data_IF_700523604141
#
_entry.id   IF_700523604141
#
_cell.length_a   1.000
_cell.length_b   1.000
_cell.length_c   1.000
_cell.angle_alpha   90.00
_cell.angle_beta   90.00
_cell.angle_gamma   90.00
#
_symmetry.space_group_name_H-M   'P 1'
#
loop_
_entity.id
_entity.type
_entity.pdbx_description
1 polymer ?
#
# COMPACT_ATOMS: atom_id res chain seq x y z
N UNK A 1 17.05 -47.71 26.37
CA UNK A 1 17.58 -46.87 25.99
C UNK A 1 17.75 -45.50 26.69
N UNK A 2 17.74 -45.28 28.35
CA UNK A 2 18.24 -44.35 29.03
C UNK A 2 19.43 -44.01 29.38
N UNK A 3 20.37 -44.82 28.76
CA UNK A 3 21.70 -45.06 28.70
C UNK A 3 22.42 -44.00 27.87
N UNK A 4 22.14 -44.02 26.45
CA UNK A 4 22.49 -43.86 25.39
C UNK A 4 22.06 -42.32 25.02
N UNK A 5 20.79 -41.99 26.21
CA UNK A 5 20.17 -40.22 25.84
C UNK A 5 21.08 -39.55 26.92
N UNK A 6 21.90 -39.83 27.60
CA UNK A 6 22.90 -39.49 28.66
C UNK A 6 24.53 -39.03 28.00
N UNK A 7 24.54 -40.03 26.95
CA UNK A 7 25.89 -39.89 25.99
C UNK A 7 25.79 -39.87 24.67
N UNK A 8 24.40 -39.11 24.73
CA UNK A 8 24.30 -38.70 23.12
C UNK A 8 24.83 -37.66 22.39
N UNK A 9 26.11 -37.66 21.76
CA UNK A 9 26.11 -36.02 21.27
C UNK A 9 25.59 -35.60 20.65
N UNK A 10 24.76 -35.84 19.88
CA UNK A 10 23.39 -35.06 18.94
C UNK A 10 22.77 -34.09 19.77
N UNK A 11 22.02 -34.56 20.93
CA UNK A 11 21.59 -34.32 21.94
C UNK A 11 21.85 -33.18 22.68
N UNK A 12 23.17 -33.22 23.12
CA UNK A 12 24.11 -32.28 23.39
C UNK A 12 24.41 -30.91 23.08
N UNK A 13 24.59 -31.06 21.36
CA UNK A 13 24.47 -30.33 20.43
C UNK A 13 23.06 -29.12 20.32
N UNK A 14 21.89 -30.41 20.12
CA UNK A 14 20.76 -29.36 20.37
C UNK A 14 20.37 -28.58 21.53
N UNK A 15 20.45 -29.40 22.69
CA UNK A 15 20.05 -28.60 24.01
C UNK A 15 21.25 -27.39 23.84
N UNK A 16 21.88 -27.40 23.76
CA UNK A 16 23.02 -26.10 23.25
C UNK A 16 22.89 -25.36 22.10
N UNK A 17 22.16 -25.62 21.46
CA UNK A 17 21.28 -24.76 20.62
C UNK A 17 19.97 -24.16 20.81
N UNK A 18 19.02 -25.00 21.46
CA UNK A 18 17.82 -24.35 22.49
C UNK A 18 18.14 -23.32 23.40
N UNK A 19 17.89 -22.10 22.69
CA UNK A 19 17.66 -20.58 23.65
C UNK A 19 16.59 -21.49 24.56
N UNK A 20 16.74 -21.45 25.99
CA UNK A 20 15.93 -21.76 27.01
C UNK A 20 15.25 -20.77 27.02
N UNK A 21 13.65 -20.71 26.92
CA UNK A 21 12.56 -19.37 27.42
C UNK A 21 12.65 -19.27 28.94
N UNK A 22 13.76 -18.35 29.10
CA UNK A 22 13.62 -18.27 30.61
C UNK A 22 12.24 -17.91 31.32
N UNK A 23 11.91 -19.21 31.46
CA UNK A 23 10.47 -18.17 32.58
C UNK A 23 10.98 -18.58 33.86
N UNK A 24 10.65 -16.97 34.89
CA UNK A 24 11.48 -16.98 36.21
C UNK A 24 10.83 -18.17 37.04
N UNK A 25 10.80 -18.75 37.89
CA UNK A 25 10.40 -19.61 39.14
C UNK A 25 9.09 -18.89 39.84
N UNK A 26 8.22 -18.83 39.96
CA UNK A 26 6.74 -18.42 40.56
C UNK A 26 6.88 -18.67 42.05
N UNK A 27 8.01 -18.08 42.46
CA UNK A 27 7.80 -17.76 44.10
C UNK A 27 6.87 -16.79 44.30
N UNK A 28 6.29 -17.68 45.57
CA UNK A 28 4.73 -16.58 46.02
C UNK A 28 5.57 -15.51 47.19
N UNK A 29 5.68 -15.04 46.84
CA UNK A 29 4.59 -13.82 48.72
C UNK A 29 4.22 -12.73 48.14
N UNK A 30 3.00 -12.17 48.23
CA UNK A 30 2.44 -10.70 49.06
C UNK A 30 2.18 -9.82 47.81
N UNK A 31 1.01 -9.52 46.77
CA UNK A 31 0.33 -8.67 47.25
C UNK A 31 0.64 -7.54 45.89
N UNK A 32 -0.68 -7.24 45.57
CA UNK A 32 -1.24 -5.73 44.51
C UNK A 32 -1.32 -6.41 43.23
N UNK A 33 -2.53 -5.96 42.93
CA UNK A 33 -3.04 -5.98 41.17
C UNK A 33 -2.35 -5.18 40.18
N UNK A 34 -1.81 -6.14 39.48
CA UNK A 34 -1.84 -5.72 37.63
C UNK A 34 -2.11 -7.19 36.91
N UNK A 35 -3.25 -6.99 36.69
CA UNK A 35 -3.27 -7.93 34.73
C UNK A 35 -2.35 -6.99 33.98
N UNK A 36 -1.13 -7.57 33.86
CA UNK A 36 0.28 -6.89 32.92
C UNK A 36 0.26 -8.34 32.09
N UNK A 37 -0.94 -7.21 30.78
CA UNK A 37 -0.33 -8.42 29.31
C UNK A 37 1.25 -7.63 29.12
N UNK A 38 1.78 -8.98 29.55
CA UNK A 38 3.63 -8.64 28.74
C UNK A 38 3.90 -8.26 27.88
N UNK A 39 4.08 -6.93 27.82
CA UNK A 39 4.39 -5.89 26.57
C UNK A 39 5.58 -6.93 25.92
N UNK A 40 5.32 -7.88 25.00
CA UNK A 40 6.36 -8.61 24.06
C UNK A 40 6.13 -7.90 22.86
N UNK A 41 6.46 -6.41 22.81
CA UNK A 41 7.40 -5.75 21.58
C UNK A 41 8.70 -5.37 21.57
N UNK A 42 9.65 -6.01 21.21
CA UNK A 42 10.69 -5.59 20.72
C UNK A 42 11.00 -4.29 21.03
N UNK A 43 12.83 -4.12 21.60
CA UNK A 43 13.51 -3.09 21.93
C UNK A 43 13.32 -1.91 20.36
N UNK A 44 12.48 -2.34 19.21
CA UNK A 44 12.18 -1.19 18.61
C UNK A 44 11.29 -0.25 18.71
N UNK A 45 12.01 1.50 18.69
CA UNK A 45 10.98 2.21 18.79
C UNK A 45 9.93 2.04 17.87
N UNK A 46 8.63 2.21 17.83
CA UNK A 46 7.60 1.77 16.91
C UNK A 46 7.26 3.18 16.47
N UNK A 47 7.59 3.54 15.04
CA UNK A 47 7.59 4.58 14.11
C UNK A 47 6.28 4.63 13.82
N UNK A 48 5.61 6.15 14.38
CA UNK A 48 4.14 6.58 14.04
C UNK A 48 4.03 6.96 12.73
N UNK A 49 4.99 6.89 11.79
CA UNK A 49 5.47 7.73 10.07
C UNK A 49 4.71 6.36 9.86
N UNK A 50 5.75 5.35 9.54
CA UNK A 50 5.73 4.20 8.86
C UNK A 50 3.85 3.41 9.41
N UNK A 51 3.66 3.52 10.54
CA UNK A 51 2.48 3.22 11.17
C UNK A 51 1.31 3.56 10.17
N UNK A 52 1.49 5.40 9.98
CA UNK A 52 0.62 5.72 9.14
C UNK A 52 0.50 5.93 7.79
N UNK A 53 1.61 5.25 7.17
CA UNK A 53 1.99 5.05 5.77
C UNK A 53 1.11 3.59 5.28
N UNK A 54 1.39 2.60 6.41
CA UNK A 54 1.08 1.27 6.32
C UNK A 54 -0.75 1.58 6.58
N UNK A 55 -1.03 2.70 7.27
CA UNK A 55 -2.89 2.65 7.10
C UNK A 55 -3.21 3.34 5.87
N UNK A 56 -2.34 4.38 5.26
CA UNK A 56 -2.83 4.73 3.95
C UNK A 56 -2.50 3.92 3.32
N UNK A 57 -1.76 2.72 2.88
CA UNK A 57 -1.34 1.65 1.93
C UNK A 57 -2.78 0.27 2.57
N UNK A 58 -3.36 -0.16 3.36
CA UNK A 58 -4.32 -0.17 3.80
C UNK A 58 -5.97 0.29 3.09
N UNK A 59 -6.02 1.62 3.22
CA UNK A 59 -7.19 2.10 3.53
C UNK A 59 -7.53 2.54 1.49
N UNK A 60 -6.00 2.81 0.53
CA UNK A 60 -5.91 2.31 -0.77
C UNK A 60 -6.01 1.12 -1.26
N UNK A 61 -5.61 0.42 -0.51
CA UNK A 61 -5.70 -0.98 -0.89
C UNK A 61 -7.55 -1.59 -1.00
N UNK A 62 -7.83 -1.08 -0.09
CA UNK A 62 -9.44 -1.91 0.33
C UNK A 62 -10.28 -0.42 -0.31
N UNK A 63 -9.86 0.54 -0.73
CA UNK A 63 -10.81 1.25 -1.33
C UNK A 63 -11.92 2.18 0.16
N UNK A 64 -11.23 2.14 1.31
CA UNK A 64 -11.90 2.66 2.55
C UNK A 64 -12.00 4.10 2.50
N UNK A 65 -12.64 4.60 2.85
CA UNK A 65 -13.34 6.44 2.85
C UNK A 65 -11.91 6.70 4.28
N UNK A 66 -11.62 8.12 3.94
CA UNK A 66 -10.28 8.71 4.66
C UNK A 66 -11.03 8.52 5.99
N UNK A 67 -12.29 9.05 6.54
CA UNK A 67 -13.14 9.10 7.62
C UNK A 67 -12.89 7.72 8.55
N UNK A 68 -12.33 6.82 8.23
CA UNK A 68 -12.66 5.21 8.83
C UNK A 68 -11.31 5.43 9.75
N UNK A 69 -10.23 6.38 9.61
CA UNK A 69 -9.13 6.48 10.71
C UNK A 69 -10.06 7.13 11.68
N UNK A 70 -10.94 7.79 11.73
CA UNK A 70 -11.20 8.77 12.84
C UNK A 70 -12.84 8.16 13.85
N UNK A 71 -12.51 7.02 13.18
CA UNK A 71 -14.11 6.26 14.13
C UNK A 71 -13.70 5.56 15.55
N UNK A 72 -14.33 5.71 16.44
CA UNK A 72 -13.90 5.11 18.23
C UNK A 72 -13.21 3.44 17.77
N UNK A 73 -14.04 2.82 17.17
CA UNK A 73 -13.44 1.54 17.10
C UNK A 73 -12.19 1.31 16.71
N UNK A 74 -11.75 1.81 15.71
CA UNK A 74 -10.57 2.09 14.95
C UNK A 74 -9.26 2.63 15.96
N UNK A 75 -9.95 3.83 16.27
CA UNK A 75 -9.18 4.10 17.58
C UNK A 75 -8.86 3.23 18.53
N UNK A 76 -10.16 3.14 19.28
CA UNK A 76 -9.93 1.86 20.61
C UNK A 76 -9.39 1.30 20.07
N UNK A 77 -9.07 0.30 19.32
CA UNK A 77 -8.01 -0.86 18.55
C UNK A 77 -6.97 -0.56 18.51
N UNK A 78 -6.61 0.18 17.97
CA UNK A 78 -4.94 1.03 17.66
C UNK A 78 -4.38 1.47 18.76
N UNK A 79 -4.93 2.14 19.49
CA UNK A 79 -4.84 2.37 21.22
C UNK A 79 -4.20 1.32 22.01
N UNK A 80 -5.42 0.08 21.83
CA UNK A 80 -4.84 -1.45 22.63
C UNK A 80 -3.13 -2.22 22.10
N UNK A 81 -3.61 -1.81 20.72
CA UNK A 81 -1.97 -2.52 20.36
C UNK A 81 -1.02 -1.78 20.56
N UNK A 82 -1.04 -0.38 20.10
CA UNK A 82 0.25 0.62 20.60
C UNK A 82 -0.21 1.91 21.23
N UNK A 83 -0.15 1.93 22.84
CA UNK A 83 -0.05 2.97 23.54
C UNK A 83 -0.10 4.17 23.47
N UNK A 84 1.09 4.68 22.98
CA UNK A 84 1.35 5.97 22.21
C UNK A 84 0.64 6.86 21.10
N UNK A 85 -0.81 5.61 20.56
CA UNK A 85 -1.42 5.84 19.20
C UNK A 85 -2.06 6.71 19.92
N UNK A 86 -2.00 7.97 18.92
CA UNK A 86 -2.86 9.25 18.51
C UNK A 86 -3.87 9.28 17.33
N UNK A 87 -5.12 9.98 17.95
CA UNK A 87 -6.31 9.96 16.39
C UNK A 87 -5.38 10.64 15.55
N UNK A 88 -5.51 10.16 14.05
CA UNK A 88 -5.31 10.92 12.84
C UNK A 88 -6.69 11.33 12.32
N UNK A 89 -6.24 12.44 11.52
CA UNK A 89 -7.67 12.95 11.33
C UNK A 89 -7.25 12.71 9.48
N UNK A 90 -8.66 12.56 8.95
CA UNK A 90 -9.32 11.65 7.49
C UNK A 90 -7.64 13.30 6.83
N UNK A 91 -8.04 14.32 7.13
CA UNK A 91 -7.07 15.38 6.07
C UNK A 91 -5.51 14.70 6.01
N UNK A 92 -4.83 14.32 7.40
CA UNK A 92 -4.29 13.92 7.97
C UNK A 92 -3.44 12.14 6.97
N UNK A 93 -4.52 11.58 7.07
CA UNK A 93 -4.14 10.21 6.18
C UNK A 93 -4.69 10.41 4.25
N UNK A 94 -5.03 11.45 3.93
CA UNK A 94 -5.55 11.80 2.86
C UNK A 94 -3.82 12.32 2.49
N UNK A 95 -3.44 13.01 3.26
CA UNK A 95 -2.14 13.81 2.79
C UNK A 95 -1.29 12.70 2.49
N UNK A 96 -1.31 11.02 3.63
CA UNK A 96 0.15 10.44 3.43
C UNK A 96 -0.22 10.15 2.35
N UNK A 97 -1.44 9.19 1.84
CA UNK A 97 -1.76 8.59 1.07
C UNK A 97 -1.08 9.03 -0.61
N UNK A 98 -2.07 10.91 -0.61
CA UNK A 98 -1.13 11.60 -1.88
C UNK A 98 0.26 11.39 -1.51
N UNK A 99 1.24 11.17 -0.73
CA UNK A 99 2.93 10.89 -0.59
C UNK A 99 2.94 9.68 -1.56
N UNK A 100 2.43 8.25 -0.57
CA UNK A 100 2.17 7.82 -1.15
C UNK A 100 1.93 6.94 -2.74
N UNK A 101 1.18 7.64 -3.19
CA UNK A 101 0.76 7.92 -4.50
C UNK A 101 2.01 8.93 -5.23
N UNK A 102 2.60 9.91 -4.91
CA UNK A 102 3.40 10.48 -5.85
C UNK A 102 4.69 9.66 -5.77
N UNK A 103 5.01 8.84 -4.90
CA UNK A 103 6.41 7.82 -4.79
C UNK A 103 6.04 6.87 -5.93
N UNK A 104 4.87 6.25 -5.93
CA UNK A 104 4.46 5.33 -6.98
C UNK A 104 4.42 5.49 -8.32
N UNK A 105 3.63 6.98 -8.62
CA UNK A 105 4.26 7.85 -9.74
C UNK A 105 5.62 8.03 -10.01
N UNK A 106 6.45 8.49 -9.67
CA UNK A 106 7.99 8.25 -9.23
C UNK A 106 8.38 7.22 -9.86
N UNK A 107 7.97 5.95 -9.33
CA UNK A 107 8.27 4.54 -9.58
C UNK A 107 8.44 4.51 -10.69
N UNK A 108 6.98 4.65 -11.05
CA UNK A 108 6.38 4.07 -12.73
C UNK A 108 6.99 5.07 -13.52
N UNK A 109 6.90 6.22 -13.69
CA UNK A 109 7.89 7.23 -14.41
C UNK A 109 9.63 6.30 -14.39
N UNK A 110 9.56 6.00 -13.64
CA UNK A 110 11.16 5.03 -13.62
C UNK A 110 11.35 3.98 -14.51
N UNK A 111 10.25 3.26 -14.14
CA UNK A 111 9.69 2.32 -15.04
C UNK A 111 9.58 2.53 -16.49
N UNK A 112 8.75 3.42 -16.54
CA UNK A 112 8.47 3.71 -18.19
C UNK A 112 9.90 4.21 -19.13
N UNK A 113 10.91 4.82 -18.21
CA UNK A 113 12.22 5.52 -19.38
C UNK A 113 13.15 4.03 -19.57
N UNK A 114 13.08 2.70 -19.01
CA UNK A 114 13.52 1.08 -19.52
C UNK A 114 12.60 0.99 -20.29
N UNK A 115 11.05 0.78 -20.82
CA UNK A 115 10.33 0.25 -21.54
C UNK A 115 10.83 0.84 -22.92
N UNK A 116 10.29 -0.15 -24.21
CA UNK A 116 10.73 0.67 -25.30
C UNK A 116 9.56 1.10 -26.04
N UNK A 117 8.37 0.34 -25.45
CA UNK A 117 6.74 0.94 -26.14
C UNK A 117 6.18 0.97 -24.98
N UNK A 118 5.08 1.99 -25.18
CA UNK A 118 3.20 1.71 -24.70
C UNK A 118 2.42 2.15 -25.39
N UNK A 119 1.50 1.40 -25.31
CA UNK A 119 0.31 1.34 -26.21
C UNK A 119 -0.76 1.98 -24.83
N UNK A 120 -1.31 2.85 -25.31
CA UNK A 120 -2.53 3.45 -24.31
C UNK A 120 -4.35 3.04 -25.18
N UNK A 121 -5.13 3.21 -23.99
CA UNK A 121 -6.28 2.71 -24.05
C UNK A 121 -7.05 3.77 -23.10
N UNK A 122 -8.22 4.36 -23.89
CA UNK A 122 -8.91 5.51 -23.48
C UNK A 122 -10.29 4.85 -22.75
N UNK A 123 -11.03 4.91 -21.75
CA UNK A 123 -12.33 5.18 -21.83
C UNK A 123 -13.16 6.04 -21.23
N UNK A 124 -13.95 6.14 -21.68
CA UNK A 124 -14.82 7.80 -21.55
C UNK A 124 -16.30 7.06 -20.95
N UNK A 125 -16.13 7.37 -19.89
CA UNK A 125 -18.16 6.80 -18.58
C UNK A 125 -17.97 8.30 -18.49
N UNK A 126 -19.27 8.11 -18.67
CA UNK A 126 -21.00 9.26 -18.27
C UNK A 126 -21.20 8.75 -17.08
N UNK A 127 -20.97 9.38 -15.91
CA UNK A 127 -21.49 8.96 -14.41
C UNK A 127 -23.45 9.15 -14.57
N UNK A 128 -24.36 8.45 -14.64
CA UNK A 128 -25.96 8.25 -14.89
C UNK A 128 -26.25 9.46 -13.64
N UNK A 129 -25.44 9.36 -12.27
CA UNK A 129 -25.99 10.40 -11.20
C UNK A 129 -25.41 12.04 -11.56
N UNK A 130 -24.15 12.11 -11.70
CA UNK A 130 -23.88 13.54 -11.79
C UNK A 130 -23.88 13.79 -13.27
N UNK A 131 -24.14 13.60 -14.39
CA UNK A 131 -23.95 13.71 -15.56
C UNK A 131 -22.66 14.18 -16.13
N UNK A 132 -21.58 13.67 -15.31
CA UNK A 132 -20.28 14.09 -15.16
C UNK A 132 -19.47 12.81 -16.15
N UNK A 133 -18.52 13.68 -17.20
CA UNK A 133 -17.96 12.27 -17.71
C UNK A 133 -16.78 12.66 -17.43
N UNK A 134 -16.34 11.09 -17.35
CA UNK A 134 -14.68 11.27 -17.26
C UNK A 134 -14.22 10.53 -18.27
N UNK A 135 -12.62 10.54 -18.84
CA UNK A 135 -11.90 9.97 -19.78
C UNK A 135 -10.71 9.35 -18.78
N UNK A 136 -10.76 8.10 -18.55
CA UNK A 136 -9.81 7.19 -18.15
C UNK A 136 -8.81 6.59 -18.94
N UNK A 137 -7.45 6.99 -18.65
CA UNK A 137 -5.94 6.75 -19.42
C UNK A 137 -5.37 5.34 -19.03
N UNK A 138 -4.91 4.09 -19.49
CA UNK A 138 -4.37 3.29 -18.89
C UNK A 138 -3.15 2.77 -20.30
N UNK A 139 -2.36 3.22 -19.85
CA UNK A 139 -0.65 2.23 -20.32
C UNK A 139 -0.89 0.92 -20.41
N UNK A 140 -0.63 0.07 -21.09
CA UNK A 140 -0.58 -0.84 -21.51
C UNK A 140 1.47 -1.27 -22.02
N UNK A 141 1.90 -2.14 -21.69
CA UNK A 141 3.23 -2.29 -21.88
C UNK A 141 3.90 -3.76 -21.60
N UNK A 142 5.35 -3.95 -22.18
CA UNK A 142 5.61 -5.81 -21.46
C UNK A 142 6.86 -5.02 -20.63
N UNK A 143 7.11 -5.40 -19.57
CA UNK A 143 8.24 -4.91 -18.62
C UNK A 143 9.43 -5.76 -18.51
N UNK A 144 11.00 -5.59 -18.23
CA UNK A 144 11.68 -6.67 -18.22
C UNK A 144 12.23 -7.63 -17.90
N UNK A 145 10.74 -8.18 -17.30
CA UNK A 145 10.64 -9.52 -17.17
C UNK A 145 9.43 -10.47 -18.46
N UNK A 146 9.27 -9.47 -19.34
CA UNK A 146 8.66 -10.24 -20.39
C UNK A 146 7.26 -10.10 -20.06
N UNK A 147 6.69 -9.23 -18.77
CA UNK A 147 5.07 -9.22 -18.24
C UNK A 147 4.49 -8.25 -18.68
N UNK A 148 3.04 -8.37 -19.60
CA UNK A 148 2.53 -7.34 -20.07
C UNK A 148 1.72 -6.92 -18.77
N UNK A 149 1.94 -5.31 -18.86
CA UNK A 149 1.48 -5.00 -17.26
C UNK A 149 0.71 -3.59 -17.77
N UNK A 150 -0.88 -3.64 -17.28
CA UNK A 150 -1.43 -2.49 -17.06
C UNK A 150 -1.14 -1.85 -15.90
N UNK A 151 -1.68 -0.05 -16.33
CA UNK A 151 -1.55 0.96 -15.44
C UNK A 151 -2.78 2.13 -15.60
N UNK A 152 -3.15 2.39 -15.09
CA UNK A 152 -4.23 3.22 -15.14
C UNK A 152 -2.95 4.72 -15.08
N UNK A 153 -2.65 5.64 -15.86
CA UNK A 153 -1.79 6.90 -15.54
C UNK A 153 -2.57 7.86 -15.66
N UNK A 154 -3.97 8.34 -16.34
CA UNK A 154 -4.87 9.39 -15.73
C UNK A 154 -6.06 8.91 -15.60
N UNK A 155 -6.93 9.81 -14.88
CA UNK A 155 -8.13 10.13 -14.48
C UNK A 155 -8.78 11.58 -14.84
N UNK A 156 -9.49 11.98 -15.67
CA UNK A 156 -9.73 13.11 -15.91
C UNK A 156 -11.39 13.66 -16.04
N UNK A 157 -11.52 14.47 -15.25
CA UNK A 157 -13.27 15.17 -15.62
C UNK A 157 -12.84 15.53 -17.28
N UNK A 158 -14.04 15.48 -18.39
CA UNK A 158 -14.23 16.17 -19.10
C UNK A 158 -15.26 16.76 -19.48
N UNK A 159 -15.27 17.93 -19.37
CA UNK A 159 -16.36 18.97 -19.62
C UNK A 159 -16.54 19.14 -20.81
N UNK A 160 -18.32 19.56 -21.05
CA UNK A 160 -18.98 19.90 -22.32
C UNK A 160 -18.54 21.08 -23.11
N UNK A 161 -17.92 21.22 -24.43
CA UNK A 161 -18.30 20.42 -25.50
C UNK A 161 -17.26 19.39 -25.76
N UNK A 162 -17.72 18.04 -26.01
CA UNK A 162 -16.63 17.16 -26.37
C UNK A 162 -16.17 17.10 -27.88
N UNK A 163 -15.08 18.00 -28.41
CA UNK A 163 -14.42 17.69 -29.56
C UNK A 163 -13.50 16.87 -29.43
N UNK A 164 -13.07 15.89 -30.51
CA UNK A 164 -12.16 15.44 -30.63
C UNK A 164 -10.49 15.85 -30.33
N UNK A 165 -10.36 16.86 -30.51
CA UNK A 165 -9.86 17.77 -29.84
C UNK A 165 -9.14 18.01 -28.48
N UNK A 166 -10.07 18.24 -27.21
CA UNK A 166 -10.31 18.33 -25.95
C UNK A 166 -9.79 16.91 -25.60
N UNK A 167 -10.21 15.86 -26.51
CA UNK A 167 -9.56 14.28 -25.98
C UNK A 167 -8.11 14.22 -26.30
N UNK A 168 -7.41 14.62 -27.57
CA UNK A 168 -6.05 14.57 -27.75
C UNK A 168 -5.76 15.19 -27.08
N UNK A 169 -6.15 16.86 -26.87
CA UNK A 169 -5.12 17.46 -25.79
C UNK A 169 -5.22 16.57 -24.23
N UNK A 170 -6.02 16.49 -23.74
CA UNK A 170 -5.96 15.68 -22.94
C UNK A 170 -4.71 14.56 -22.59
N UNK A 171 -5.28 13.72 -23.93
CA UNK A 171 -3.93 12.27 -23.62
C UNK A 171 -2.53 13.04 -24.34
N UNK A 172 -2.31 13.84 -24.64
CA UNK A 172 -1.19 14.70 -24.98
C UNK A 172 -0.62 15.19 -23.82
N UNK A 173 -1.85 16.17 -22.98
CA UNK A 173 -1.04 16.21 -21.56
C UNK A 173 -0.65 15.27 -21.02
N UNK A 174 -1.25 13.90 -20.81
CA UNK A 174 -0.97 13.28 -20.41
C UNK A 174 0.14 12.21 -20.15
N UNK A 175 0.71 12.34 -22.11
CA UNK A 175 1.69 11.74 -22.28
C UNK A 175 2.89 12.93 -21.57
N UNK A 176 3.04 13.86 -21.95
CA UNK A 176 4.16 14.83 -21.21
C UNK A 176 4.18 14.83 -19.92
N UNK A 177 2.71 14.67 -18.78
CA UNK A 177 3.12 14.49 -17.72
C UNK A 177 4.18 13.24 -17.31
N UNK A 178 3.77 12.13 -17.97
CA UNK A 178 4.21 10.81 -17.83
C UNK A 178 6.11 10.59 -18.96
N UNK A 179 6.39 11.73 -19.35
CA UNK A 179 7.64 11.76 -20.82
C UNK A 179 7.29 10.40 -21.20
N UNK A 180 6.06 10.22 -21.57
CA UNK A 180 6.40 8.67 -22.83
C UNK A 180 5.73 9.21 -24.38
N UNK A 181 6.03 10.33 -24.69
CA UNK A 181 5.41 10.95 -26.41
C UNK A 181 6.58 10.43 -27.44
N UNK A 182 7.25 9.93 -27.10
CA UNK A 182 8.54 9.25 -27.87
C UNK A 182 8.09 7.90 -27.72
N UNK A 183 7.45 7.51 -26.94
CA UNK A 183 7.53 5.69 -26.68
C UNK A 183 5.96 5.49 -26.82
N UNK A 184 5.12 6.42 -27.57
CA UNK A 184 3.95 5.94 -27.86
C UNK A 184 3.83 5.10 -29.30
N UNK A 185 2.82 4.08 -28.97
CA UNK A 185 3.43 3.07 -29.65
C UNK A 185 1.56 3.07 -30.27
N UNK A 186 0.65 2.91 -29.58
CA UNK A 186 -0.93 2.92 -30.46
C UNK A 186 -1.93 3.44 -29.38
N UNK A 187 -2.58 4.47 -29.78
CA UNK A 187 -3.39 5.00 -28.84
C UNK A 187 -5.24 4.29 -29.64
N UNK A 188 -5.64 2.83 -28.38
CA UNK A 188 -6.81 2.17 -28.70
C UNK A 188 -8.16 2.92 -27.85
N UNK A 189 -9.33 2.97 -28.03
CA UNK A 189 -10.51 3.37 -27.48
C UNK A 189 -11.08 1.66 -26.83
N UNK A 190 -10.93 1.76 -25.75
CA UNK A 190 -11.52 0.38 -25.00
C UNK A 190 -12.85 -0.01 -25.36
N UNK A 191 -13.38 -0.62 -26.28
CA UNK A 191 -14.27 -1.43 -26.50
C UNK A 191 -15.29 -1.81 -24.98
N UNK A 192 -16.08 -1.38 -24.53
CA UNK A 192 -17.28 -2.10 -24.02
C UNK A 192 -17.48 -3.16 -24.61
N UNK A 193 -16.85 -4.48 -23.76
CA UNK A 193 -17.67 -5.77 -23.93
C UNK A 193 -18.75 -6.01 -23.09
#
# INVERSE_FOLDING_TARGET
>A
MHRHLESCVMKAKHVRQQKLINFLPSDSSTGTNQSGFVSALNNGKLDMLKMREGIAHWITMHEHPFSIVEEEGFNLMMKRGIPEWNRVSRVTIKADAFKVYELEKKRLKDLFKKVERVSLTTDLWKSKSQKIEYMVITAHFVDLEWKLQKRVINFVHLPPPRKGANIADCILTCLREWEIEDKLGDVGNSCEI
#
